data_IF_845907842703
#
_entry.id   IF_845907842703
#
_cell.length_a   1.000
_cell.length_b   1.000
_cell.length_c   1.000
_cell.angle_alpha   90.00
_cell.angle_beta   90.00
_cell.angle_gamma   90.00
#
_symmetry.space_group_name_H-M   'P 1'
#
loop_
_entity.id
_entity.type
_entity.pdbx_description
1 polymer ?
#
# COMPACT_ATOMS: atom_id res chain seq x y z
N UNK A 1 10.09 -10.51 -27.63
CA UNK A 1 8.74 -9.74 -27.91
C UNK A 1 8.77 -10.65 -26.06
N UNK A 2 9.01 -11.75 -25.86
CA UNK A 2 8.36 -11.78 -24.03
C UNK A 2 9.11 -10.74 -23.09
N UNK A 3 10.31 -10.20 -23.19
CA UNK A 3 10.90 -9.38 -22.25
C UNK A 3 9.90 -8.44 -21.67
N UNK A 4 9.70 -7.84 -22.47
CA UNK A 4 8.36 -6.24 -23.07
C UNK A 4 7.23 -6.45 -22.24
N UNK A 5 6.87 -7.79 -22.17
CA UNK A 5 5.73 -7.76 -21.33
C UNK A 5 6.20 -8.14 -19.39
N UNK A 6 6.95 -9.26 -19.37
CA UNK A 6 7.55 -10.09 -18.03
C UNK A 6 8.22 -8.68 -17.40
N UNK A 7 9.20 -7.86 -17.85
CA UNK A 7 9.45 -6.72 -17.16
C UNK A 7 8.79 -5.81 -16.44
N UNK A 8 7.86 -5.33 -17.13
CA UNK A 8 6.87 -4.46 -16.46
C UNK A 8 5.97 -4.79 -15.50
N UNK A 9 5.47 -6.18 -15.81
CA UNK A 9 4.69 -7.23 -14.95
C UNK A 9 5.23 -7.42 -13.47
N UNK A 10 6.44 -7.86 -13.55
CA UNK A 10 7.07 -7.97 -12.25
C UNK A 10 7.85 -7.19 -11.53
N UNK A 11 7.89 -5.67 -12.29
CA UNK A 11 8.33 -4.37 -11.99
C UNK A 11 6.73 -3.69 -11.08
N UNK A 12 5.83 -4.12 -11.63
CA UNK A 12 4.89 -3.59 -11.16
C UNK A 12 4.32 -4.66 -9.66
N UNK A 13 4.06 -6.29 -9.65
CA UNK A 13 3.93 -6.63 -8.91
C UNK A 13 5.19 -6.40 -7.65
N UNK A 14 6.55 -6.22 -7.92
CA UNK A 14 6.86 -5.59 -6.75
C UNK A 14 7.11 -4.74 -5.87
N UNK A 15 6.32 -3.57 -6.71
CA UNK A 15 6.03 -1.78 -6.46
C UNK A 15 4.54 -2.13 -5.73
N UNK A 16 3.77 -2.69 -6.13
CA UNK A 16 2.82 -3.22 -5.34
C UNK A 16 2.84 -2.97 -3.94
N UNK A 17 3.67 -4.42 -3.94
CA UNK A 17 3.55 -5.33 -2.97
C UNK A 17 4.49 -4.18 -1.69
N UNK A 18 5.67 -3.73 -2.15
CA UNK A 18 6.30 -2.95 -1.18
C UNK A 18 5.56 -1.61 -0.80
N UNK A 19 5.09 -0.99 -1.91
CA UNK A 19 3.83 0.28 -1.59
C UNK A 19 2.75 0.21 -0.74
N UNK A 20 2.01 -1.40 -0.45
CA UNK A 20 1.44 -1.76 0.00
C UNK A 20 1.76 -2.01 1.54
N UNK A 21 2.75 -2.52 1.31
CA UNK A 21 3.47 -3.03 3.08
C UNK A 21 3.49 -1.77 3.76
N UNK A 22 4.17 -0.97 2.57
CA UNK A 22 4.77 0.74 3.70
C UNK A 22 3.40 1.05 3.87
N UNK A 23 3.17 1.87 2.72
CA UNK A 23 1.86 2.17 3.18
C UNK A 23 0.85 2.02 4.38
N UNK A 24 0.78 0.89 4.10
CA UNK A 24 -0.47 0.15 5.35
C UNK A 24 0.42 0.22 6.63
N UNK A 25 1.35 -0.11 7.00
CA UNK A 25 2.46 0.13 8.02
C UNK A 25 1.97 1.93 8.20
N UNK A 26 2.72 3.06 7.47
CA UNK A 26 2.72 3.86 8.32
C UNK A 26 1.44 4.36 8.59
N UNK A 27 -0.03 4.61 7.33
CA UNK A 27 -1.15 4.20 7.67
C UNK A 27 -1.59 3.91 9.45
N UNK A 28 -1.40 2.44 9.48
CA UNK A 28 -1.53 1.67 10.99
C UNK A 28 -0.93 2.59 12.29
N UNK A 29 0.72 2.54 11.90
CA UNK A 29 1.03 3.91 12.87
C UNK A 29 0.68 4.98 13.09
N UNK A 30 -0.51 5.69 12.06
CA UNK A 30 -0.57 7.29 12.41
C UNK A 30 -1.87 7.30 12.89
N UNK A 31 -2.94 6.11 12.21
CA UNK A 31 -4.03 5.21 13.18
C UNK A 31 -4.06 5.39 14.77
N UNK A 32 -2.81 4.84 15.36
CA UNK A 32 -2.40 4.68 16.47
C UNK A 32 -1.95 5.25 17.14
N UNK A 33 -0.82 6.35 16.61
CA UNK A 33 -1.05 8.11 17.39
C UNK A 33 -2.48 9.02 17.91
N UNK A 34 -2.95 9.25 16.50
CA UNK A 34 -4.20 10.04 16.42
C UNK A 34 -5.09 9.02 17.35
N UNK A 35 -4.92 8.29 17.90
CA UNK A 35 -5.81 7.02 18.81
C UNK A 35 -5.69 6.87 20.34
N UNK A 36 -4.07 7.28 20.21
CA UNK A 36 -3.13 6.75 21.58
C UNK A 36 -4.00 7.20 22.61
N UNK A 37 -4.87 8.50 23.11
CA UNK A 37 -5.76 9.07 24.00
C UNK A 37 -7.39 8.47 24.02
N UNK A 38 -7.69 7.26 22.71
CA UNK A 38 -8.90 7.02 22.97
C UNK A 38 -8.87 5.65 22.39
N UNK A 39 -8.68 4.55 23.86
CA UNK A 39 -8.81 3.30 23.62
C UNK A 39 -10.32 2.76 23.74
N UNK A 40 -10.56 1.72 22.75
CA UNK A 40 -12.04 1.34 23.18
C UNK A 40 -12.55 0.94 24.62
N UNK A 41 -13.76 1.28 25.29
CA UNK A 41 -14.02 0.57 26.38
C UNK A 41 -14.87 -0.24 26.71
N UNK A 42 -15.38 -0.52 24.88
CA UNK A 42 -16.54 -1.62 25.27
C UNK A 42 -16.41 -2.29 24.28
N UNK A 43 -16.73 -3.84 24.18
CA UNK A 43 -16.73 -4.92 23.24
C UNK A 43 -17.28 -3.79 21.62
N UNK A 44 -17.92 -3.75 21.57
CA UNK A 44 -18.97 -3.09 20.42
C UNK A 44 -17.85 -1.91 19.75
N UNK A 45 -17.29 -1.12 20.66
CA UNK A 45 -16.57 -0.20 20.47
C UNK A 45 -14.91 -0.48 19.82
N UNK A 46 -14.00 -1.61 20.37
CA UNK A 46 -13.19 -2.53 20.16
C UNK A 46 -14.01 -2.46 18.14
N UNK A 47 -15.03 -3.59 18.21
CA UNK A 47 -15.22 -3.66 17.29
C UNK A 47 -14.71 -2.81 15.72
N UNK A 48 -15.50 -1.80 16.51
CA UNK A 48 -15.65 -0.45 15.27
C UNK A 48 -14.03 0.27 15.17
N UNK A 49 -13.65 0.01 16.06
CA UNK A 49 -12.10 1.08 16.42
C UNK A 49 -11.39 -0.11 15.10
N UNK A 50 -11.34 -1.59 15.03
CA UNK A 50 -10.79 -2.26 14.69
C UNK A 50 -11.21 -2.27 12.71
N UNK A 51 -12.36 -1.98 12.88
CA UNK A 51 -12.95 -2.31 11.42
C UNK A 51 -12.54 -0.81 10.82
N UNK A 52 -12.51 0.18 11.30
CA UNK A 52 -12.37 2.13 11.20
C UNK A 52 -10.75 1.99 10.38
N UNK A 53 -9.93 1.12 11.53
CA UNK A 53 -8.26 0.82 11.48
C UNK A 53 -8.15 0.16 10.41
N UNK A 54 -9.14 -0.83 10.11
CA UNK A 54 -8.47 -1.86 8.88
C UNK A 54 -8.90 -1.51 7.77
N UNK A 55 -9.91 -0.37 7.40
CA UNK A 55 -10.25 0.13 6.40
C UNK A 55 -9.49 1.52 5.40
N UNK A 56 -8.92 2.27 7.38
CA UNK A 56 -7.95 3.58 6.58
C UNK A 56 -6.40 2.29 6.20
N UNK A 57 -5.84 1.77 6.73
CA UNK A 57 -4.77 0.96 6.69
C UNK A 57 -4.76 0.30 5.05
N UNK A 58 -6.07 -0.48 4.58
CA UNK A 58 -6.13 -0.89 3.47
C UNK A 58 -6.24 0.12 2.68
N UNK A 59 -6.71 1.49 2.60
CA UNK A 59 -7.01 2.73 1.99
C UNK A 59 -5.66 3.05 1.81
N UNK A 60 -5.20 3.09 2.21
CA UNK A 60 -3.49 3.73 2.78
C UNK A 60 -2.22 2.82 1.84
N UNK A 61 -2.74 1.32 2.45
CA UNK A 61 -1.99 -0.06 1.32
C UNK A 61 -1.85 0.82 -0.46
N UNK A 62 -3.35 0.66 -0.67
CA UNK A 62 -3.66 0.69 -2.08
C UNK A 62 -3.18 1.77 -2.48
N UNK A 63 -3.38 2.80 -1.94
CA UNK A 63 -2.85 4.12 -2.70
C UNK A 63 -1.42 4.33 -2.50
N UNK A 64 -0.28 3.73 -1.85
CA UNK A 64 0.88 3.56 -1.77
C UNK A 64 1.30 2.63 -3.01
N UNK A 65 0.22 1.59 -2.82
CA UNK A 65 1.36 0.59 -4.13
C UNK A 65 0.70 1.08 -5.34
N UNK A 66 -0.27 1.85 -5.26
CA UNK A 66 -0.41 2.50 -6.97
C UNK A 66 0.65 3.46 -7.30
N UNK A 67 0.83 4.45 -6.08
CA UNK A 67 2.07 4.98 -6.39
C UNK A 67 3.35 4.12 -6.47
N UNK A 68 3.70 3.58 -5.71
CA UNK A 68 5.28 2.76 -6.14
C UNK A 68 5.31 2.12 -7.09
N UNK A 69 3.75 1.24 -7.43
CA UNK A 69 3.91 0.44 -8.86
C UNK A 69 3.94 1.03 -10.10
N UNK A 70 3.28 2.28 -10.10
CA UNK A 70 3.35 3.45 -10.96
C UNK A 70 4.47 3.66 -11.55
N UNK A 71 5.55 4.26 -10.45
CA UNK A 71 7.13 4.56 -10.92
C UNK A 71 7.54 3.63 -11.34
N UNK A 72 7.76 2.39 -10.81
CA UNK A 72 8.81 1.33 -11.28
C UNK A 72 8.46 0.20 -12.45
N UNK A 73 6.79 0.58 -12.88
CA UNK A 73 6.61 0.33 -14.42
C UNK A 73 6.78 1.44 -15.38
N UNK A 74 6.81 2.97 -15.33
CA UNK A 74 7.67 3.72 -15.87
C UNK A 74 8.84 3.42 -16.29
N UNK A 75 9.77 3.29 -14.92
CA UNK A 75 10.81 2.95 -15.52
C UNK A 75 11.36 1.83 -16.33
N UNK A 76 10.56 0.79 -15.66
CA UNK A 76 10.29 -0.32 -16.90
C UNK A 76 10.46 -0.28 -18.01
N UNK A 77 9.22 0.40 -18.59
CA UNK A 77 8.92 0.91 -19.90
C UNK A 77 10.12 1.56 -20.59
N UNK A 78 10.57 2.76 -20.19
CA UNK A 78 11.90 3.30 -20.34
C UNK A 78 12.93 2.46 -20.91
N UNK A 79 13.44 1.72 -19.51
CA UNK A 79 14.49 0.80 -20.09
C UNK A 79 14.32 -0.11 -21.26
N UNK A 80 12.83 -0.84 -21.16
CA UNK A 80 12.72 -1.66 -22.65
C UNK A 80 12.36 -0.78 -23.70
N UNK A 81 12.16 0.56 -23.66
CA UNK A 81 12.01 1.33 -25.09
C UNK A 81 13.67 2.02 -25.69
N UNK A 82 14.46 1.88 -24.61
CA UNK A 82 16.24 2.08 -24.91
C UNK A 82 17.13 1.34 -25.30
N UNK A 83 16.25 -0.24 -25.17
CA UNK A 83 17.08 -1.43 -25.52
C UNK A 83 16.61 -1.93 -26.89
#
# INVERSE_FOLDING_TARGET
SSRAVALPLTAFAVGATIGFVRGARATGLRFLAENAHRPPRTVRGWYFYNKTKNYRVLLGGMKSAAKESSKLIATSLVWVGVE
#
